data_IF_124000834964
#
_entry.id   IF_124000834964
#
_cell.length_a   1.000
_cell.length_b   1.000
_cell.length_c   1.000
_cell.angle_alpha   90.00
_cell.angle_beta   90.00
_cell.angle_gamma   90.00
#
_symmetry.space_group_name_H-M   'P 1'
#
loop_
_entity.id
_entity.type
_entity.pdbx_description
1 polymer ?
#
# COMPACT_ATOMS: atom_id res chain seq x y z
N UNK A 1 -23.10 -4.18 -2.79
CA UNK A 1 -21.60 -3.48 -2.39
C UNK A 1 -21.97 -1.97 -1.85
N UNK A 2 -21.74 -1.65 -0.98
CA UNK A 2 -21.84 -0.39 -0.40
C UNK A 2 -21.24 1.14 -1.42
N UNK A 3 -21.76 1.68 -2.26
CA UNK A 3 -21.19 2.95 -2.98
C UNK A 3 -20.65 3.80 -2.65
N UNK A 4 -20.73 4.13 -1.29
CA UNK A 4 -20.66 5.31 -0.48
C UNK A 4 -19.63 5.65 0.24
N UNK A 5 -17.99 4.72 0.22
CA UNK A 5 -16.77 4.92 0.12
C UNK A 5 -16.34 5.74 -0.14
N UNK A 6 -15.85 6.63 0.62
CA UNK A 6 -15.10 8.34 -0.12
C UNK A 6 -13.95 7.95 -0.48
N UNK A 7 -13.11 6.68 0.02
CA UNK A 7 -11.86 7.06 -0.37
C UNK A 7 -11.66 5.54 -1.32
N UNK A 8 -11.26 6.31 -2.53
CA UNK A 8 -10.28 5.94 -3.77
C UNK A 8 -10.49 5.08 -4.18
N UNK A 9 -11.54 5.64 -5.87
CA UNK A 9 -11.53 4.76 -6.90
C UNK A 9 -10.36 4.63 -7.70
N UNK A 10 -9.38 3.06 -7.95
CA UNK A 10 -8.49 3.12 -8.81
C UNK A 10 -9.18 3.15 -10.58
N UNK A 11 -10.04 4.36 -10.86
CA UNK A 11 -10.85 3.86 -12.20
C UNK A 11 -9.53 5.06 -12.67
N UNK A 12 -9.08 5.53 -13.92
CA UNK A 12 -8.36 6.12 -15.06
C UNK A 12 -8.31 7.47 -15.15
N UNK A 13 -9.67 8.30 -14.14
CA UNK A 13 -9.99 9.56 -14.04
C UNK A 13 -9.45 10.31 -12.91
N UNK A 14 -9.43 9.20 -11.11
CA UNK A 14 -9.59 10.00 -10.29
C UNK A 14 -8.13 9.76 -9.70
N UNK A 15 -7.31 11.10 -9.74
CA UNK A 15 -6.35 11.69 -8.90
C UNK A 15 -5.98 10.42 -7.27
N UNK A 16 -5.40 9.61 -7.36
CA UNK A 16 -4.83 8.88 -5.94
C UNK A 16 -4.64 10.65 -5.10
N UNK A 17 -4.86 10.64 -3.68
CA UNK A 17 -4.94 11.44 -2.74
C UNK A 17 -3.44 11.30 -2.30
N UNK A 18 -2.37 10.39 -2.50
CA UNK A 18 -1.48 9.69 -1.56
C UNK A 18 -0.07 11.07 -2.18
N UNK A 19 0.25 11.32 -0.78
CA UNK A 19 1.34 12.77 -0.77
C UNK A 19 2.86 12.08 -1.42
N UNK A 20 3.10 10.72 -1.16
CA UNK A 20 3.92 10.03 -1.36
C UNK A 20 4.24 8.26 -1.57
N UNK A 21 4.86 7.82 -2.60
CA UNK A 21 4.34 6.57 -2.84
C UNK A 21 6.47 6.37 -2.84
N UNK A 22 6.67 5.28 -1.60
CA UNK A 22 7.90 4.40 -1.88
C UNK A 22 8.36 2.76 -1.69
N UNK A 23 9.10 2.57 -2.74
CA UNK A 23 9.16 0.93 -2.74
C UNK A 23 10.59 0.59 -2.41
N UNK A 24 10.78 0.15 -1.48
CA UNK A 24 12.12 -0.60 -0.90
C UNK A 24 12.47 -1.77 -1.16
N UNK A 25 13.96 -2.05 -1.76
CA UNK A 25 14.65 -3.21 -2.27
C UNK A 25 15.63 -3.30 -1.53
N UNK A 26 15.90 -4.51 -0.68
CA UNK A 26 17.33 -4.80 -0.14
C UNK A 26 18.73 -4.50 -1.32
N UNK A 27 19.46 -3.91 -1.41
CA UNK A 27 20.93 -3.64 -1.88
C UNK A 27 20.33 -2.95 -3.79
N UNK A 28 19.19 -2.12 -3.29
CA UNK A 28 18.78 -1.09 -4.52
C UNK A 28 18.18 0.01 -3.81
N UNK A 29 18.75 1.16 -4.91
CA UNK A 29 18.32 2.63 -4.70
C UNK A 29 16.87 2.52 -4.46
N UNK A 30 16.30 2.79 -3.15
CA UNK A 30 14.58 2.87 -3.06
C UNK A 30 13.65 4.13 -4.50
N UNK A 31 12.96 3.46 -4.90
CA UNK A 31 11.79 4.25 -5.79
C UNK A 31 11.05 5.08 -4.85
N UNK A 32 11.02 6.11 -5.18
CA UNK A 32 10.36 7.74 -4.22
C UNK A 32 9.34 8.39 -5.34
N UNK A 33 7.97 8.33 -5.22
CA UNK A 33 7.59 9.41 -6.09
C UNK A 33 6.77 10.53 -5.37
N UNK A 34 6.95 11.33 -4.91
CA UNK A 34 6.11 12.53 -4.80
C UNK A 34 4.89 12.85 -5.71
N UNK A 35 3.90 13.01 -4.49
CA UNK A 35 2.36 13.44 -5.12
C UNK A 35 2.21 12.77 -6.53
N UNK A 36 2.16 11.06 -6.54
CA UNK A 36 1.90 10.20 -7.74
C UNK A 36 0.71 10.29 -8.01
N UNK A 37 0.15 10.27 -9.58
CA UNK A 37 -0.80 9.77 -9.96
C UNK A 37 -0.82 8.32 -10.37
N UNK A 38 -2.16 7.88 -10.34
CA UNK A 38 -2.25 6.16 -10.74
C UNK A 38 -1.18 6.04 -11.79
N UNK A 39 -1.58 6.42 -13.00
CA UNK A 39 -0.68 5.69 -13.98
C UNK A 39 1.19 6.05 -13.90
N UNK A 40 1.52 6.82 -13.23
CA UNK A 40 2.63 7.20 -12.77
C UNK A 40 3.33 6.46 -12.02
N UNK A 41 2.59 6.05 -11.04
CA UNK A 41 2.48 4.92 -10.12
C UNK A 41 2.88 3.41 -10.96
N UNK A 42 1.76 3.20 -11.49
CA UNK A 42 1.94 1.82 -12.52
C UNK A 42 3.31 2.01 -13.27
N UNK A 43 3.71 3.19 -14.11
CA UNK A 43 4.54 2.96 -15.43
C UNK A 43 5.65 2.84 -14.96
N UNK A 44 5.94 3.75 -13.46
CA UNK A 44 7.36 3.57 -12.68
C UNK A 44 7.66 2.22 -12.10
N UNK A 45 6.38 2.02 -11.58
CA UNK A 45 6.52 0.39 -10.79
C UNK A 45 6.98 -0.75 -11.54
N UNK A 46 6.22 -0.84 -12.44
CA UNK A 46 5.96 -1.86 -13.75
C UNK A 46 7.94 -2.07 -14.24
N UNK A 47 8.75 -0.40 -14.40
CA UNK A 47 9.72 -0.66 -14.46
C UNK A 47 10.75 -0.77 -13.97
N UNK A 48 10.31 0.13 -12.17
CA UNK A 48 11.56 -0.42 -11.81
C UNK A 48 11.66 -1.96 -10.58
N UNK A 49 10.52 -2.37 -10.89
CA UNK A 49 10.14 -3.91 -10.49
C UNK A 49 10.24 -5.04 -11.54
N UNK A 50 10.85 -4.92 -12.82
CA UNK A 50 10.37 -5.36 -13.93
C UNK A 50 9.37 -6.28 -14.31
N UNK A 51 8.08 -5.99 -13.54
CA UNK A 51 6.92 -6.70 -13.91
C UNK A 51 5.99 -6.48 -15.05
N UNK A 52 4.87 -7.58 -15.41
CA UNK A 52 3.77 -7.36 -16.35
C UNK A 52 2.67 -6.01 -15.82
N UNK A 53 1.82 -5.65 -16.45
CA UNK A 53 1.00 -5.07 -16.50
C UNK A 53 -0.25 -5.09 -15.08
N UNK A 54 -0.29 -6.72 -15.61
CA UNK A 54 -1.29 -7.45 -14.62
C UNK A 54 -0.95 -7.40 -12.74
N UNK A 55 0.79 -7.76 -13.06
CA UNK A 55 1.21 -7.89 -11.91
C UNK A 55 1.52 -6.90 -11.22
N UNK A 56 1.75 -5.68 -11.64
CA UNK A 56 2.16 -4.39 -11.14
C UNK A 56 0.80 -3.91 -10.98
N UNK A 57 -0.12 -4.00 -11.17
CA UNK A 57 -1.98 -3.46 -10.79
C UNK A 57 -1.93 -4.59 -9.23
N UNK A 58 -1.99 -5.68 -9.68
CA UNK A 58 -2.04 -6.62 -8.29
C UNK A 58 -1.20 -6.03 -7.45
N UNK A 59 0.07 -5.90 -7.25
CA UNK A 59 1.14 -5.08 -6.30
C UNK A 59 0.47 -3.80 -5.84
N UNK A 60 -0.13 -2.93 -6.96
CA UNK A 60 -0.37 -1.60 -6.52
C UNK A 60 -1.96 -2.07 -5.32
N UNK A 61 -2.85 -2.81 -6.30
CA UNK A 61 -4.00 -2.62 -5.03
C UNK A 61 -3.60 -3.50 -3.32
N UNK A 62 -2.72 -4.17 -4.18
CA UNK A 62 -2.31 -4.65 -2.39
C UNK A 62 -1.56 -4.08 -1.55
N UNK A 63 -1.02 -3.48 -2.17
CA UNK A 63 0.23 -2.25 -1.46
C UNK A 63 -0.38 -1.12 -0.78
N UNK A 64 -1.51 -0.67 -1.73
CA UNK A 64 -1.89 0.33 -1.48
C UNK A 64 -3.49 0.51 -1.06
N UNK A 65 -4.31 -0.15 -1.51
CA UNK A 65 -5.77 -0.28 -1.46
C UNK A 65 -6.32 -1.05 -0.54
N UNK A 66 -5.12 -2.35 -0.24
CA UNK A 66 -5.57 -3.21 0.75
C UNK A 66 -4.92 -2.96 2.40
N UNK A 67 -4.12 -1.84 2.15
CA UNK A 67 -3.20 -1.59 3.43
C UNK A 67 -4.14 -1.35 4.13
N UNK A 68 -4.21 -2.01 5.63
CA UNK A 68 -4.94 -1.25 6.85
C UNK A 68 -4.63 0.14 6.87
N UNK A 69 -5.79 0.89 7.65
CA UNK A 69 -5.43 1.95 8.27
C UNK A 69 -4.19 1.97 9.47
N UNK A 70 -2.99 2.58 9.78
CA UNK A 70 -2.01 3.02 10.83
C UNK A 70 -2.89 2.74 11.53
N UNK A 71 -2.31 1.34 12.51
CA UNK A 71 -2.96 1.27 14.29
C UNK A 71 -2.51 1.87 15.13
N UNK A 72 -3.70 2.96 15.79
CA UNK A 72 -3.30 3.63 17.09
C UNK A 72 -2.39 2.94 17.83
N UNK A 73 -1.44 3.72 18.74
CA UNK A 73 -0.99 3.21 19.75
C UNK A 73 -1.04 2.15 20.59
N UNK A 74 -2.81 2.15 21.01
CA UNK A 74 -3.80 1.11 22.00
C UNK A 74 -4.06 -0.15 20.82
N UNK A 75 -4.54 0.09 19.30
CA UNK A 75 -4.43 -0.92 18.92
C UNK A 75 -2.71 -1.53 18.91
N UNK A 76 -2.11 -0.79 18.78
CA UNK A 76 -0.79 -1.49 18.33
C UNK A 76 -0.32 -2.56 19.90
N UNK A 77 -0.49 -1.55 20.87
CA UNK A 77 -0.54 -2.59 22.63
C UNK A 77 -1.48 -3.78 22.64
N UNK A 78 -2.84 -3.67 21.93
CA UNK A 78 -3.56 -4.95 22.04
C UNK A 78 -3.28 -6.06 20.89
N UNK A 79 -2.53 -5.34 19.72
CA UNK A 79 -2.20 -6.51 18.75
C UNK A 79 -0.88 -7.10 19.68
N UNK A 80 0.08 -6.65 20.35
CA UNK A 80 0.78 -7.16 20.29
C UNK A 80 0.47 -8.10 21.69
N UNK A 81 -0.24 -8.08 22.11
CA UNK A 81 -0.84 -8.33 23.76
C UNK A 81 -1.24 -9.78 23.21
N UNK A 82 -2.26 -9.76 22.30
CA UNK A 82 -3.18 -10.86 21.53
C UNK A 82 -2.00 -12.20 20.95
N UNK A 83 -0.88 -11.04 20.72
CA UNK A 83 0.27 -12.20 20.12
C UNK A 83 0.95 -12.58 21.18
N UNK A 84 1.71 -11.85 21.97
CA UNK A 84 1.84 -12.92 23.33
C UNK A 84 0.99 -14.47 23.73
N UNK A 85 -0.15 -13.67 23.77
CA UNK A 85 -1.27 -14.39 24.69
C UNK A 85 -1.17 -15.86 23.37
N UNK A 86 -1.05 -15.39 22.17
CA UNK A 86 -1.44 -17.12 21.57
C UNK A 86 0.02 -17.81 20.97
N UNK A 87 0.70 -17.19 21.59
CA UNK A 87 2.31 -17.67 21.12
C UNK A 87 2.82 -18.26 23.11
N UNK A 88 1.63 -18.35 23.88
CA UNK A 88 1.80 -18.62 25.39
C UNK A 88 3.24 -17.58 26.33
N UNK A 89 4.18 -16.62 25.66
CA UNK A 89 4.68 -15.77 26.61
C UNK A 89 4.07 -14.97 27.49
N UNK A 90 3.08 -15.00 27.14
CA UNK A 90 1.91 -14.38 28.93
C UNK A 90 0.65 -14.90 28.94
#
# INVERSE_FOLDING_TARGET
>A
MNHDDPWICLNEDDDCTIERFEVRLKGRKPLVIEKPTTDKMITITKQYLNLSLPQTHLFLTQSVLNTPDPLTIDEHFKLIAALEKSLGLR
#
